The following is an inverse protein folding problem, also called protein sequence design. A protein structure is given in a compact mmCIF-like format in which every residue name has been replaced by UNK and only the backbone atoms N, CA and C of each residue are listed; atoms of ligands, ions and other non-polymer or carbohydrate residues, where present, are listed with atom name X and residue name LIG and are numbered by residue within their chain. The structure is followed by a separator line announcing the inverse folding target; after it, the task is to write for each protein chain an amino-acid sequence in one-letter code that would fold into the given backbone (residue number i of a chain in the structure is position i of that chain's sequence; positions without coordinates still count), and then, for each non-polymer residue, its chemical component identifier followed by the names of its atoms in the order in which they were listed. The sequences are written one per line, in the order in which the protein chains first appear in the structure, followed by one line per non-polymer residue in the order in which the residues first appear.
data_IF_246262059710
#
_entry.id   IF_246262059710
#
_cell.length_a   1.000
_cell.length_b   1.000
_cell.length_c   1.000
_cell.angle_alpha   90.00
_cell.angle_beta   90.00
_cell.angle_gamma   90.00
#
_symmetry.space_group_name_H-M   'P 1'
#
loop_
_entity.id
_entity.type
_entity.pdbx_description
1 polymer ?
#
# COMPACT_ATOMS: atom_id res chain seq x y z
N UNK A 1 9.19 11.41 19.63
CA UNK A 1 9.49 10.35 19.87
C UNK A 1 10.20 9.93 18.45
N UNK A 2 11.15 9.34 18.19
CA UNK A 2 11.57 8.84 16.50
C UNK A 2 11.28 7.12 16.43
N UNK A 3 10.59 6.52 15.71
CA UNK A 3 10.35 5.81 15.09
C UNK A 3 11.48 5.05 14.15
N UNK A 4 11.73 3.96 13.78
CA UNK A 4 12.31 3.32 13.01
C UNK A 4 11.09 2.59 12.22
N UNK A 5 11.00 2.99 10.36
CA UNK A 5 9.96 2.32 10.02
C UNK A 5 10.73 1.53 8.73
N UNK A 6 10.62 0.09 8.52
CA UNK A 6 11.21 -0.28 7.56
C UNK A 6 10.64 -0.17 6.06
N UNK A 7 10.79 -0.12 5.28
CA UNK A 7 9.74 -0.11 3.64
C UNK A 7 10.94 -1.52 3.33
N UNK A 8 9.75 -2.34 2.50
CA UNK A 8 10.17 -3.41 2.14
C UNK A 8 9.15 -3.83 0.64
N UNK A 9 10.36 -3.53 -0.62
CA UNK A 9 9.76 -3.70 -1.99
C UNK A 9 8.54 -5.12 -1.81
N UNK A 10 7.80 -5.46 -2.66
CA UNK A 10 6.83 -6.77 -2.71
C UNK A 10 7.47 -7.00 -4.33
N UNK A 11 8.75 -7.08 -4.27
CA UNK A 11 9.14 -7.54 -5.87
C UNK A 11 10.11 -8.96 -5.33
N UNK A 12 10.52 -9.43 -6.51
CA UNK A 12 11.44 -10.80 -6.54
C UNK A 12 13.08 -10.26 -6.18
N UNK A 13 13.34 -8.86 -6.53
CA UNK A 13 14.08 -8.22 -5.88
C UNK A 13 14.45 -7.62 -4.29
N UNK A 14 15.71 -7.81 -3.43
CA UNK A 14 15.29 -7.08 -2.02
C UNK A 14 15.47 -5.95 -2.11
N UNK A 15 14.47 -4.70 -2.32
CA UNK A 15 14.91 -3.16 -1.60
C UNK A 15 13.78 -3.08 0.08
N UNK A 16 14.99 -2.67 0.34
CA UNK A 16 14.64 -2.25 1.37
C UNK A 16 15.04 -0.83 1.94
N UNK A 17 14.78 -0.15 2.39
CA UNK A 17 14.53 1.52 3.32
C UNK A 17 14.63 1.07 5.21
N UNK A 18 15.72 1.69 5.57
CA UNK A 18 14.67 2.23 7.29
C UNK A 18 14.94 3.51 7.10
N UNK A 19 14.11 4.08 7.53
CA UNK A 19 13.78 5.58 7.40
C UNK A 19 13.61 5.91 9.14
N UNK A 20 14.26 6.56 9.37
CA UNK A 20 13.99 6.73 11.01
C UNK A 20 13.25 8.63 10.88
N UNK A 21 11.96 8.44 11.64
CA UNK A 21 11.09 9.75 11.45
C UNK A 21 10.19 9.85 12.67
N UNK A 22 10.23 10.78 13.22
CA UNK A 22 9.10 11.19 14.45
C UNK A 22 7.83 10.90 14.48
N UNK A 23 7.79 10.03 15.35
CA UNK A 23 6.30 10.46 16.08
C UNK A 23 5.21 11.18 15.24
N UNK A 24 5.96 12.68 15.95
CA UNK A 24 4.85 13.91 15.71
C UNK A 24 4.86 14.80 14.42
N UNK A 25 5.11 13.83 13.86
CA UNK A 25 5.13 14.03 11.94
C UNK A 25 4.04 13.29 11.14
N UNK A 26 3.70 13.93 10.25
CA UNK A 26 2.62 13.13 9.67
C UNK A 26 2.87 11.77 8.64
N UNK A 27 1.69 11.10 8.55
CA UNK A 27 1.69 10.16 7.65
C UNK A 27 2.46 10.47 5.91
N UNK A 28 1.82 11.99 5.56
CA UNK A 28 2.26 12.47 4.56
C UNK A 28 4.22 12.66 4.55
N UNK A 29 4.46 13.03 5.43
CA UNK A 29 5.58 13.57 5.79
C UNK A 29 6.56 12.00 5.54
N UNK A 30 6.05 11.13 6.30
CA UNK A 30 6.72 9.75 5.57
C UNK A 30 6.44 9.13 4.23
N UNK A 31 5.49 9.77 3.26
CA UNK A 31 5.52 9.43 2.17
C UNK A 31 6.46 10.24 1.51
N UNK A 32 6.97 11.46 1.89
CA UNK A 32 7.53 12.43 1.33
C UNK A 32 9.54 11.47 1.23
N UNK A 33 9.62 11.13 2.74
CA UNK A 33 10.73 10.22 3.18
C UNK A 33 11.08 8.99 2.07
N UNK A 34 9.74 8.27 2.00
CA UNK A 34 9.79 7.25 1.00
C UNK A 34 10.45 7.46 -0.57
N UNK A 35 9.95 8.40 -0.64
CA UNK A 35 9.81 9.00 -2.37
C UNK A 35 11.18 9.53 -2.70
N UNK A 36 11.95 10.00 -1.23
CA UNK A 36 13.51 10.45 -1.71
C UNK A 36 14.02 9.45 -1.20
N UNK A 37 14.18 8.55 -0.56
CA UNK A 37 14.96 7.44 -0.14
C UNK A 37 14.67 6.26 -1.26
N UNK A 38 14.03 6.23 -1.84
CA UNK A 38 13.19 5.25 -3.28
C UNK A 38 13.88 6.09 -4.43
N UNK A 39 14.23 7.16 -3.92
CA UNK A 39 14.38 8.00 -5.89
C UNK A 39 12.71 7.83 -6.75
N UNK A 40 11.63 7.84 -6.02
CA UNK A 40 10.76 7.73 -6.73
C UNK A 40 10.25 9.12 -7.44
N UNK A 41 9.32 8.91 -8.35
CA UNK A 41 8.71 10.52 -8.85
C UNK A 41 7.53 11.12 -7.98
N UNK A 42 7.90 12.06 -7.87
CA UNK A 42 7.00 12.79 -6.25
C UNK A 42 5.41 13.30 -7.24
N UNK A 43 5.24 13.09 -7.77
CA UNK A 43 3.90 13.67 -8.61
C UNK A 43 3.20 12.08 -8.91
N UNK A 44 3.16 11.09 -8.59
CA UNK A 44 2.43 9.92 -8.27
C UNK A 44 1.37 10.11 -6.93
N UNK A 45 0.27 9.19 -7.54
CA UNK A 45 -0.93 9.02 -6.81
C UNK A 45 -0.12 7.98 -5.95
N UNK A 46 -0.66 8.10 -4.20
CA UNK A 46 -0.53 7.02 -3.58
C UNK A 46 -1.16 6.75 -2.33
N UNK A 47 -1.17 5.93 -1.70
CA UNK A 47 -2.13 5.27 -0.40
C UNK A 47 -1.63 4.44 0.43
N UNK A 48 -1.61 4.74 1.72
CA UNK A 48 -1.62 3.47 2.76
C UNK A 48 -2.34 2.65 2.90
N UNK A 49 -2.71 1.59 3.73
CA UNK A 49 -3.52 0.68 3.84
C UNK A 49 -3.31 -0.19 4.94
N UNK A 50 -4.28 0.01 6.12
CA UNK A 50 -4.24 -0.92 7.30
C UNK A 50 -4.68 -2.14 6.80
N UNK A 51 -3.57 -2.88 7.66
CA UNK A 51 -3.64 -4.57 7.48
C UNK A 51 -4.02 -4.92 9.15
N UNK A 52 -5.00 -5.91 8.66
CA UNK A 52 -4.70 -6.91 10.03
C UNK A 52 -4.14 -7.99 10.31
N UNK A 53 -4.10 -8.65 11.02
CA UNK A 53 -2.61 -10.29 11.09
C UNK A 53 -3.85 -11.18 10.25
N UNK A 54 -4.76 -11.05 9.42
CA UNK A 54 -5.10 -12.05 8.61
C UNK A 54 -4.63 -11.56 7.29
N UNK A 55 -3.61 -10.39 6.99
CA UNK A 55 -3.70 -8.98 6.00
C UNK A 55 -5.06 -8.66 4.99
N UNK A 56 -6.16 -8.68 5.68
CA UNK A 56 -6.85 -7.88 5.39
C UNK A 56 -6.79 -6.54 5.39
N UNK A 57 -7.06 -5.86 4.40
CA UNK A 57 -7.50 -4.60 4.08
C UNK A 57 -8.43 -3.81 4.65
N UNK A 58 -7.80 -2.90 6.44
CA UNK A 58 -8.72 -3.04 6.60
C UNK A 58 -9.63 -0.99 6.47
N UNK A 59 -8.31 -0.08 6.37
CA UNK A 59 -8.73 1.42 6.16
C UNK A 59 -7.55 1.94 5.67
N UNK A 60 -8.18 2.43 4.21
CA UNK A 60 -7.16 3.56 3.59
C UNK A 60 -6.82 4.85 4.05
N UNK A 61 -5.96 5.31 3.99
CA UNK A 61 -5.49 6.64 4.32
C UNK A 61 -4.75 7.34 3.27
N UNK A 62 -5.06 8.25 1.90
CA UNK A 62 -5.29 8.04 0.92
C UNK A 62 -4.24 9.35 0.93
N UNK A 63 -4.06 9.75 0.05
CA UNK A 63 -2.44 10.91 -0.35
C UNK A 63 -3.27 12.28 -0.26
N UNK A 64 -4.44 12.94 -0.93
CA UNK A 64 -5.40 13.21 -0.55
C UNK A 64 -6.91 13.24 -0.21
N UNK A 65 -7.40 13.60 0.89
CA UNK A 65 -8.45 13.38 1.25
C UNK A 65 -9.65 13.59 0.23
N UNK A 66 -10.55 12.82 0.15
CA UNK A 66 -11.91 12.88 -1.39
C UNK A 66 -13.26 13.15 0.64
N UNK A 67 -13.41 14.67 0.15
CA UNK A 67 -14.61 15.05 0.78
C UNK A 67 -15.47 14.76 0.40
N UNK A 68 -16.32 13.41 0.74
CA UNK A 68 -17.82 13.02 0.51
C UNK A 68 -18.41 12.58 1.79
N UNK A 69 -19.78 13.31 1.30
CA UNK A 69 -20.16 13.70 2.43
C UNK A 69 -20.74 12.73 3.46
N UNK A 70 -20.57 11.54 2.93
CA UNK A 70 -21.41 10.02 3.76
C UNK A 70 -20.18 9.78 4.65
N UNK A 71 -18.99 9.97 3.96
CA UNK A 71 -17.61 9.24 4.36
C UNK A 71 -16.14 9.89 4.43
N UNK A 72 -16.06 10.81 5.29
CA UNK A 72 -14.84 11.61 5.41
C UNK A 72 -13.90 11.25 5.63
N UNK A 73 -13.41 10.41 4.73
CA UNK A 73 -11.53 9.62 4.71
C UNK A 73 -10.62 10.80 5.13
N UNK A 74 -9.89 10.16 6.47
CA UNK A 74 -8.70 11.16 7.04
C UNK A 74 -7.45 10.90 5.65
N UNK A 75 -7.11 12.45 4.87
CA UNK A 75 -5.84 12.37 4.38
C UNK A 75 -4.45 11.78 5.75
N UNK A 76 -3.61 11.99 4.57
CA UNK A 76 -1.92 11.05 4.80
C UNK A 76 -2.04 13.02 5.97
N UNK A 77 -2.01 14.08 5.37
CA UNK A 77 -1.71 15.10 6.45
C UNK A 77 -2.19 15.30 7.56
N UNK A 78 -3.51 14.41 7.87
CA UNK A 78 -4.40 14.71 9.22
C UNK A 78 -4.09 13.89 10.31
N UNK A 79 -2.57 12.70 9.58
CA UNK A 79 -2.53 12.02 10.45
C UNK A 79 -1.20 11.50 10.67
N UNK A 80 -0.98 11.07 11.98
CA UNK A 80 0.60 11.02 12.56
C UNK A 80 1.06 9.86 12.34
N UNK A 81 2.49 9.49 11.98
CA UNK A 81 3.45 8.43 12.35
C UNK A 81 2.79 7.46 13.54
N UNK A 82 2.97 8.27 14.82
CA UNK A 82 2.57 8.04 16.12
C UNK A 82 1.49 7.20 15.99
N UNK A 83 -0.07 7.98 15.55
CA UNK A 83 -1.18 7.16 15.38
C UNK A 83 -1.26 5.75 14.89
N UNK A 84 -0.61 5.72 13.74
CA UNK A 84 -0.77 4.86 12.39
C UNK A 84 0.06 3.33 13.08
N UNK A 85 1.20 3.68 13.78
CA UNK A 85 2.27 2.78 14.50
C UNK A 85 2.29 2.93 16.15
N UNK A 86 0.74 2.48 16.32
CA UNK A 86 0.91 2.37 18.32
C UNK A 86 2.03 1.64 18.48
N UNK A 87 2.37 0.27 18.04
CA UNK A 87 3.30 -0.57 18.87
C UNK A 87 4.31 -1.12 17.98
N UNK A 88 5.55 -2.08 18.62
CA UNK A 88 6.32 -2.78 17.35
C UNK A 88 6.01 -3.93 16.48
N UNK A 89 6.18 -3.37 15.32
CA UNK A 89 5.64 -4.62 14.41
C UNK A 89 4.34 -4.32 13.52
N UNK A 90 3.59 -3.17 14.08
CA UNK A 90 2.38 -2.68 13.46
C UNK A 90 3.02 -2.56 11.65
N UNK A 91 1.96 -2.92 11.13
CA UNK A 91 2.31 -3.26 9.97
C UNK A 91 1.17 -2.65 8.89
N UNK A 92 1.74 -1.82 7.82
CA UNK A 92 1.13 -1.00 6.62
C UNK A 92 1.31 -1.57 5.06
N UNK A 93 0.29 -1.59 4.35
CA UNK A 93 0.50 -1.94 2.78
C UNK A 93 0.48 -0.12 2.26
N UNK A 94 1.98 0.28 1.24
CA UNK A 94 1.99 1.46 0.96
C UNK A 94 1.98 1.00 -0.38
N UNK A 95 1.09 1.94 -1.22
CA UNK A 95 0.62 1.35 -2.76
C UNK A 95 1.05 2.93 -3.48
N UNK A 96 1.81 2.97 -4.24
CA UNK A 96 2.36 3.50 -5.35
C UNK A 96 2.44 3.90 -6.83
N UNK A 97 1.90 5.12 -7.22
CA UNK A 97 1.69 4.97 -8.64
C UNK A 97 0.98 3.83 -9.24
N UNK A 98 -0.57 4.10 -9.07
CA UNK A 98 -1.77 3.25 -9.30
C UNK A 98 -1.94 3.10 -10.69
N UNK A 99 -1.04 3.19 -12.12
CA UNK A 99 -0.76 3.12 -12.96
C UNK A 99 -0.11 1.45 -12.96
N UNK A 100 1.33 1.21 -12.39
CA UNK A 100 2.33 0.62 -11.87
C UNK A 100 2.20 0.00 -10.57
N UNK A 101 1.09 0.02 -9.81
CA UNK A 101 0.65 -0.46 -8.24
C UNK A 101 2.05 -1.26 -7.95
N UNK A 102 3.13 -0.03 -7.78
CA UNK A 102 4.08 -0.34 -6.75
C UNK A 102 3.09 -0.64 -5.12
N UNK A 103 3.94 -2.16 -4.94
CA UNK A 103 3.46 -2.60 -3.00
C UNK A 103 5.17 -2.61 -2.35
N UNK A 104 4.31 -1.99 -1.20
CA UNK A 104 5.57 -2.07 -0.29
C UNK A 104 4.99 -2.30 1.01
N UNK A 105 5.43 -3.38 1.62
CA UNK A 105 5.33 -3.68 3.34
C UNK A 105 6.07 -2.52 3.51
N UNK A 106 5.24 -1.85 4.80
CA UNK A 106 5.55 -0.95 5.72
C UNK A 106 5.32 -1.24 6.96
N UNK A 107 6.99 -1.32 7.88
CA UNK A 107 6.66 -2.09 9.13
C UNK A 107 7.36 -1.20 10.17
N UNK A 108 7.06 -1.08 11.66
CA UNK A 108 7.26 -0.15 12.54
C UNK A 108 8.27 -1.40 13.46
N UNK A 109 9.75 -0.90 13.29
CA UNK A 109 10.42 -1.86 13.70
C UNK A 109 11.01 -1.47 15.23
N UNK A 110 11.27 -0.85 15.56
CA UNK A 110 11.95 0.21 17.13
C UNK A 110 11.50 1.59 17.18
N UNK A 111 11.65 1.94 18.76
CA UNK A 111 11.77 3.84 18.82
C UNK A 111 13.53 4.08 18.87
N UNK A 112 13.88 5.46 18.97
CA UNK A 112 15.28 5.86 19.17
C UNK A 112 14.83 7.04 19.78
N UNK A 113 15.32 6.91 20.53
CA UNK A 113 15.86 8.55 21.55
C UNK A 113 16.66 9.12 20.74
N UNK A 114 17.83 9.07 19.83
CA UNK A 114 18.05 10.03 19.09
C UNK A 114 17.15 10.94 18.07
N UNK A 115 17.28 12.53 17.91
CA UNK A 115 16.83 13.61 17.45
C UNK A 115 17.19 12.70 15.42
N UNK A 116 15.98 12.67 14.79
CA UNK A 116 16.63 12.68 13.14
C UNK A 116 17.31 13.67 12.83
N UNK A 117 18.47 13.39 12.18
CA UNK A 117 19.43 14.76 11.85
C UNK A 117 18.95 14.67 10.30
N UNK A 118 19.45 15.44 9.44
CA UNK A 118 19.01 15.65 8.37
C UNK A 118 18.79 14.35 6.87
N UNK A 119 18.96 13.65 7.21
CA UNK A 119 19.04 12.36 6.34
C UNK A 119 18.27 11.40 7.33
N UNK A 120 16.96 11.18 7.05
CA UNK A 120 15.88 10.70 7.34
C UNK A 120 16.55 8.73 7.20
N UNK A 121 16.88 8.57 6.10
CA UNK A 121 17.46 7.10 5.39
C UNK A 121 18.39 6.58 6.41
N UNK A 122 17.89 5.80 7.54
CA UNK A 122 19.40 5.33 8.37
C UNK A 122 20.22 3.86 7.32
N UNK A 123 19.73 3.47 6.61
CA UNK A 123 19.79 2.00 5.91
C UNK A 123 19.14 1.82 4.65
N UNK A 124 19.69 1.46 3.38
CA UNK A 124 19.60 1.32 2.24
C UNK A 124 20.13 0.27 1.54
N UNK A 125 19.35 -1.03 0.93
CA UNK A 125 19.75 -2.02 0.22
C UNK A 125 18.97 -2.21 -0.98
N UNK A 126 19.36 -2.23 -1.88
CA UNK A 126 18.96 -2.64 -3.03
C UNK A 126 18.53 -1.97 -4.16
N UNK A 127 18.56 -1.60 -5.01
CA UNK A 127 17.61 -0.70 -6.06
C UNK A 127 16.34 -0.98 -6.71
N UNK A 128 15.18 -0.02 -6.91
CA UNK A 128 14.26 0.03 -7.48
C UNK A 128 14.67 -0.27 -8.73
N UNK A 129 13.48 -2.01 -9.23
CA UNK A 129 13.73 -2.96 -10.29
C UNK A 129 13.22 -1.26 -11.51
N UNK A 130 13.58 -1.14 -12.73
CA UNK A 130 13.10 -0.86 -14.06
C UNK A 130 11.38 -1.39 -14.22
N UNK A 131 11.29 -2.59 -14.23
CA UNK A 131 9.71 -3.15 -14.48
C UNK A 131 9.21 -3.16 -13.73
N UNK A 132 8.08 -2.90 -13.61
CA UNK A 132 6.84 -2.85 -12.38
C UNK A 132 6.59 -4.17 -12.18
N UNK A 133 6.06 -4.87 -11.11
CA UNK A 133 5.23 -6.24 -10.80
C UNK A 133 4.95 -6.58 -11.73
N UNK A 134 4.58 -8.24 -12.03
CA UNK A 134 3.70 -8.74 -12.62
C UNK A 134 1.96 -8.54 -12.16
N UNK A 135 0.94 -8.03 -12.29
CA UNK A 135 -0.02 -8.22 -11.21
C UNK A 135 -1.32 -9.19 -11.50
N UNK A 136 -0.92 -10.18 -10.56
CA UNK A 136 -1.56 -11.53 -10.82
C UNK A 136 -3.19 -11.45 -10.59
N UNK A 137 -4.13 -11.19 -11.43
CA UNK A 137 -5.37 -10.92 -10.86
C UNK A 137 -6.14 -12.58 -10.84
N UNK A 138 -6.02 -13.12 -9.45
CA UNK A 138 -6.33 -14.27 -9.43
C UNK A 138 -8.19 -14.27 -9.12
N UNK A 139 -8.84 -13.77 -10.12
CA UNK A 139 -10.66 -14.12 -9.66
C UNK A 139 -10.49 -15.29 -9.10
N UNK A 140 -10.74 -15.40 -7.97
CA UNK A 140 -12.17 -16.75 -6.95
C UNK A 140 -13.28 -16.45 -8.34
N UNK A 141 -13.09 -17.44 -9.26
CA UNK A 141 -14.84 -17.74 -9.99
C UNK A 141 -15.74 -18.44 -8.83
N UNK A 142 -16.33 -17.16 -7.76
CA UNK A 142 -17.38 -17.04 -7.30
C UNK A 142 -18.82 -17.66 -8.19
N UNK A 143 -18.64 -18.62 -8.27
CA UNK A 143 -20.03 -19.51 -8.88
C UNK A 143 -20.92 -18.29 -9.72
N UNK A 144 -20.81 -18.95 -10.96
CA UNK A 144 -21.37 -17.50 -12.19
C UNK A 144 -22.50 -18.65 -12.31
N UNK A 145 -23.61 -17.42 -11.92
CA UNK A 145 -25.14 -18.62 -11.73
C UNK A 145 -25.52 -18.67 -13.77
N UNK A 146 -24.85 -17.83 -14.01
CA UNK A 146 -25.09 -18.01 -15.79
C UNK A 146 -24.33 -18.99 -16.72
N UNK A 147 -23.11 -19.55 -16.17
CA UNK A 147 -22.42 -20.79 -16.96
C UNK A 147 -23.53 -21.91 -17.09
N UNK A 148 -24.62 -21.69 -16.58
CA UNK A 148 -25.43 -23.38 -17.00
C UNK A 148 -26.68 -22.44 -17.23
N UNK A 149 -26.71 -21.36 -17.74
CA UNK A 149 -27.95 -20.74 -18.51
C UNK A 149 -27.58 -20.63 -19.72
N UNK A 150 -26.57 -21.11 -21.04
CA UNK A 150 -26.59 -21.63 -22.39
C UNK A 150 -26.58 -22.71 -22.20
N UNK A 151 -26.74 -23.91 -21.26
CA UNK A 151 -26.39 -25.23 -22.07
C UNK A 151 -27.71 -25.60 -22.54
N UNK A 152 -29.20 -24.85 -21.76
CA UNK A 152 -30.34 -25.06 -22.77
C UNK A 152 -30.40 -24.42 -23.59
N UNK A 153 -30.13 -23.83 -24.28
CA UNK A 153 -30.41 -23.48 -25.41
C UNK A 153 -29.99 -24.21 -26.94
N UNK A 154 -29.93 -25.21 -26.79
CA UNK A 154 -29.44 -25.88 -27.99
C UNK A 154 -30.82 -26.92 -28.21
N UNK A 155 -31.57 -26.93 -27.94
CA UNK A 155 -32.89 -28.13 -27.49
C UNK A 155 -33.92 -27.94 -28.71
N UNK A 156 -33.70 -26.77 -29.28
CA UNK A 156 -34.98 -25.79 -30.06
C UNK A 156 -34.73 -25.68 -31.31
N UNK A 157 -33.67 -26.64 -32.26
CA UNK A 157 -33.53 -27.20 -33.50
C UNK A 157 -34.17 -28.15 -34.33
N UNK A 158 -35.31 -28.72 -33.60
CA UNK A 158 -36.03 -29.87 -34.25
C UNK A 158 -37.30 -29.33 -34.45
N UNK A 159 -37.68 -28.54 -35.50
CA UNK A 159 -38.67 -28.12 -36.45
C UNK A 159 -38.35 -27.63 -37.78
N UNK A 160 -38.00 -28.28 -38.39
CA UNK A 160 -38.29 -28.25 -39.74
C UNK A 160 -39.29 -29.56 -40.56
N UNK A 161 -40.17 -29.53 -40.65
CA UNK A 161 -40.95 -30.01 -41.92
C UNK A 161 -41.23 -31.40 -41.98
#
# INVERSE_FOLDING_TARGET
MTKIIRIHLEHKDDVIRDIAISSEKTIEDLHFEIIDALKLDKNEMASFYMTNDEFELLQEIPLFKIDDKENSMLGMNEITVGAVFPEVNSQLLYVYDFLKMWRFSITFIEESDNETTENSCIKSIGEMPKEAPEIQFEAKKEFDPFDTAFEDFDEFNEYEY
#
